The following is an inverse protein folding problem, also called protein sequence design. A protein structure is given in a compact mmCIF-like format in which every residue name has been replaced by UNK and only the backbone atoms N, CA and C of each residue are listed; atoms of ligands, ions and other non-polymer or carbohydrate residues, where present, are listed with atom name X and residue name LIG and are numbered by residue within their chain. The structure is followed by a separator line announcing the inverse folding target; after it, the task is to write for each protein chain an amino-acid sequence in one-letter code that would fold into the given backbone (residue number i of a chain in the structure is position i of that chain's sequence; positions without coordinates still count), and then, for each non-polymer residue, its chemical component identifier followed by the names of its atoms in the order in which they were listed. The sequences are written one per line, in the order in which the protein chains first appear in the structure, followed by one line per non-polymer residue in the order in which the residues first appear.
data_IF_719997390629
#
_entry.id   IF_719997390629
#
_cell.length_a   1.000
_cell.length_b   1.000
_cell.length_c   1.000
_cell.angle_alpha   90.00
_cell.angle_beta   90.00
_cell.angle_gamma   90.00
#
_symmetry.space_group_name_H-M   'P 1'
#
loop_
_entity.id
_entity.type
_entity.pdbx_description
1 polymer ?
#
# COMPACT_ATOMS: atom_id res chain seq x y z
N UNK A 1 48.07 -15.61 -31.31
CA UNK A 1 47.91 -14.67 -30.25
C UNK A 1 47.94 -13.41 -30.17
N UNK A 2 46.43 -12.47 -30.38
CA UNK A 2 46.33 -11.13 -30.57
C UNK A 2 46.58 -10.83 -29.20
N UNK A 3 47.04 -10.11 -28.34
CA UNK A 3 47.22 -9.75 -26.91
C UNK A 3 46.26 -8.06 -27.48
N UNK A 4 45.12 -8.00 -26.76
CA UNK A 4 44.52 -6.94 -26.50
C UNK A 4 44.98 -5.61 -26.20
N UNK A 5 44.73 -4.87 -26.55
CA UNK A 5 45.96 -3.06 -25.77
C UNK A 5 45.34 -3.00 -24.69
N UNK A 6 46.66 -2.24 -23.61
CA UNK A 6 46.53 -1.69 -22.78
C UNK A 6 45.41 -0.79 -22.19
N UNK A 7 43.59 -1.31 -21.44
CA UNK A 7 42.24 -0.33 -21.46
C UNK A 7 43.32 0.79 -20.94
N UNK A 8 42.96 1.68 -21.42
CA UNK A 8 43.58 3.56 -21.37
C UNK A 8 42.78 3.82 -19.66
N UNK A 9 43.83 4.53 -18.76
CA UNK A 9 43.24 4.85 -17.45
C UNK A 9 42.09 5.61 -17.69
N UNK A 10 41.60 6.20 -18.59
CA UNK A 10 40.62 6.80 -18.25
C UNK A 10 39.36 6.01 -18.84
N UNK A 11 38.84 4.78 -19.65
CA UNK A 11 38.18 4.03 -19.42
C UNK A 11 37.90 3.14 -18.07
N UNK A 12 38.98 2.78 -17.70
CA UNK A 12 39.11 2.36 -16.05
C UNK A 12 38.59 3.49 -15.23
N UNK A 13 38.85 4.38 -15.16
CA UNK A 13 37.93 5.22 -14.31
C UNK A 13 36.84 5.33 -14.82
N UNK A 14 35.89 5.23 -16.26
CA UNK A 14 34.34 5.38 -16.53
C UNK A 14 33.90 3.89 -16.02
N UNK A 15 34.63 2.82 -16.47
CA UNK A 15 34.30 1.39 -15.92
C UNK A 15 34.03 1.51 -14.26
N UNK A 16 34.88 2.14 -13.29
CA UNK A 16 34.68 2.25 -12.15
C UNK A 16 33.44 3.03 -11.74
N UNK A 17 33.77 4.26 -12.20
CA UNK A 17 32.27 4.95 -11.84
C UNK A 17 31.13 4.36 -12.17
N UNK A 18 30.93 3.90 -13.09
CA UNK A 18 29.42 2.77 -14.05
C UNK A 18 29.29 2.03 -12.94
N UNK A 19 30.29 1.28 -12.44
CA UNK A 19 30.12 -0.13 -11.46
C UNK A 19 29.74 0.70 -10.04
N UNK A 20 29.93 1.88 -9.49
CA UNK A 20 29.91 2.25 -8.44
C UNK A 20 28.37 3.26 -8.77
N UNK A 21 28.21 3.44 -9.48
CA UNK A 21 26.61 3.66 -10.06
C UNK A 21 25.59 2.78 -9.84
N UNK A 22 26.13 1.34 -10.37
CA UNK A 22 24.87 0.09 -10.71
C UNK A 22 25.21 -0.21 -9.58
N UNK A 23 25.94 -0.22 -8.14
CA UNK A 23 25.79 -0.82 -6.89
C UNK A 23 24.51 0.28 -6.03
N UNK A 24 24.95 1.49 -6.04
CA UNK A 24 24.55 2.52 -5.42
C UNK A 24 22.81 2.64 -5.82
N UNK A 25 22.50 2.01 -6.80
CA UNK A 25 21.21 2.28 -7.46
C UNK A 25 19.98 0.73 -7.00
N UNK A 26 21.13 -0.20 -6.45
CA UNK A 26 19.86 -1.68 -6.23
C UNK A 26 19.37 -1.05 -4.76
N UNK A 27 19.64 -0.56 -3.97
CA UNK A 27 19.05 -0.15 -2.61
C UNK A 27 17.95 0.64 -2.52
N UNK A 28 17.90 2.11 -3.57
CA UNK A 28 16.52 1.85 -3.53
C UNK A 28 15.77 1.67 -4.00
N UNK A 29 15.89 0.39 -5.07
CA UNK A 29 15.06 -0.30 -5.29
C UNK A 29 14.47 -1.44 -4.71
N UNK A 30 15.34 -1.96 -3.83
CA UNK A 30 15.49 -3.15 -2.76
C UNK A 30 14.23 -2.46 -1.98
N UNK A 31 14.40 -1.02 -1.20
CA UNK A 31 13.21 -0.82 -0.88
C UNK A 31 12.13 -0.68 -1.07
N UNK A 32 11.84 -0.06 -2.79
CA UNK A 32 10.81 0.18 -3.49
C UNK A 32 10.43 -1.29 -3.13
N UNK A 33 11.04 -2.47 -3.82
CA UNK A 33 10.46 -3.65 -4.07
C UNK A 33 9.41 -4.27 -2.74
N UNK A 34 10.12 -3.91 -1.54
CA UNK A 34 10.19 -3.91 -0.42
C UNK A 34 8.36 -3.37 0.08
N UNK A 35 8.14 -2.32 -0.06
CA UNK A 35 7.38 -1.37 -0.73
C UNK A 35 5.77 -2.11 -1.07
N UNK A 36 6.58 -2.34 -2.01
CA UNK A 36 5.82 -3.54 -3.24
C UNK A 36 5.15 -4.88 -2.17
N UNK A 37 5.79 -5.75 -1.65
CA UNK A 37 5.85 -6.78 -1.40
C UNK A 37 4.64 -6.52 0.24
N UNK A 38 5.13 -5.10 1.00
CA UNK A 38 4.47 -4.98 2.21
C UNK A 38 2.70 -4.70 1.12
N UNK A 39 2.43 -3.97 0.37
CA UNK A 39 1.44 -3.22 0.00
C UNK A 39 0.39 -5.03 -0.62
N UNK A 40 1.09 -5.88 -1.50
CA UNK A 40 0.51 -7.50 -1.87
C UNK A 40 0.06 -8.03 -0.59
N UNK A 41 1.01 -7.95 0.67
CA UNK A 41 0.99 -8.97 1.67
C UNK A 41 -0.58 -7.75 2.34
N UNK A 42 -0.62 -6.83 2.16
CA UNK A 42 -1.76 -6.09 3.15
C UNK A 42 -3.20 -6.79 2.53
N UNK A 43 -2.85 -6.49 1.16
CA UNK A 43 -3.71 -6.56 0.10
C UNK A 43 -4.32 -8.77 0.53
N UNK A 44 -3.35 -9.25 0.87
CA UNK A 44 -3.43 -10.85 0.99
C UNK A 44 -4.05 -11.12 2.42
N UNK A 45 -3.63 -10.20 3.38
CA UNK A 45 -4.39 -10.10 4.78
C UNK A 45 -5.79 -9.94 4.74
N UNK A 46 -6.30 -8.48 3.74
CA UNK A 46 -7.44 -8.29 3.97
C UNK A 46 -8.54 -9.19 3.17
N UNK A 47 -7.93 -10.02 2.29
CA UNK A 47 -8.53 -10.60 1.57
C UNK A 47 -9.17 -11.91 2.17
N UNK A 48 -8.61 -12.25 3.68
CA UNK A 48 -9.09 -13.59 4.08
C UNK A 48 -9.97 -12.70 5.60
N UNK A 49 -11.09 -13.66 5.61
CA UNK A 49 -12.20 -13.69 6.72
C UNK A 49 -11.28 -13.00 7.84
N UNK A 50 -12.52 -11.30 8.36
CA UNK A 50 -11.88 -10.56 9.61
C UNK A 50 -12.11 -11.69 10.62
N UNK A 51 -11.41 -11.61 11.78
CA UNK A 51 -10.82 -12.37 12.78
C UNK A 51 -9.52 -12.84 13.69
N UNK A 52 -9.11 -13.41 14.33
CA UNK A 52 -7.86 -13.41 14.68
C UNK A 52 -7.02 -14.26 13.86
N UNK A 53 -6.08 -13.95 13.87
CA UNK A 53 -4.97 -14.55 12.38
C UNK A 53 -3.83 -15.51 13.59
N UNK A 54 -3.33 -16.13 13.00
CA UNK A 54 -2.09 -17.55 13.93
C UNK A 54 -0.49 -15.64 13.95
N UNK A 55 -0.46 -14.59 13.79
CA UNK A 55 0.56 -13.58 13.25
C UNK A 55 -0.14 -13.21 14.72
N UNK A 56 0.66 -13.42 16.03
CA UNK A 56 0.40 -12.40 17.33
C UNK A 56 -0.89 -12.68 18.23
N UNK A 57 -1.84 -12.80 16.81
CA UNK A 57 -3.52 -13.01 17.65
C UNK A 57 -3.95 -11.85 16.95
N UNK A 58 -3.67 -10.92 16.18
CA UNK A 58 -3.84 -9.76 15.64
C UNK A 58 -5.12 -10.30 14.40
N UNK A 59 -5.86 -9.14 14.27
CA UNK A 59 -6.81 -9.65 13.86
C UNK A 59 -5.86 -9.46 11.80
N UNK A 60 -6.72 -9.97 10.76
CA UNK A 60 -6.32 -9.72 9.68
C UNK A 60 -6.70 -8.51 8.97
N UNK A 61 -7.28 -7.67 9.42
CA UNK A 61 -7.21 -6.15 9.05
C UNK A 61 -6.30 -5.39 9.48
N UNK A 62 -6.01 -6.05 11.01
CA UNK A 62 -4.67 -5.04 11.80
C UNK A 62 -3.60 -5.25 11.35
N UNK A 63 -3.52 -6.73 10.99
CA UNK A 63 -1.84 -6.98 10.20
C UNK A 63 -1.83 -6.17 8.80
N UNK A 64 -3.22 -6.01 8.18
CA UNK A 64 -3.19 -5.25 6.64
C UNK A 64 -2.92 -3.76 7.32
N UNK A 65 -3.73 -3.11 7.92
CA UNK A 65 -3.25 -1.69 7.89
C UNK A 65 -2.11 -1.44 8.50
N UNK A 66 -0.75 -2.35 9.40
CA UNK A 66 -0.04 -2.44 9.62
C UNK A 66 1.06 -2.54 8.64
N UNK A 67 0.58 -3.10 7.92
CA UNK A 67 1.30 -3.41 6.77
C UNK A 67 1.43 -2.14 5.48
N UNK A 68 0.58 -1.79 5.15
CA UNK A 68 0.20 -0.54 4.82
C UNK A 68 1.02 0.44 5.33
N UNK A 69 1.21 0.58 6.59
CA UNK A 69 2.61 1.84 7.71
C UNK A 69 4.02 1.44 7.20
N UNK A 70 4.43 -0.22 7.14
CA UNK A 70 5.51 -0.53 7.03
C UNK A 70 6.07 -0.13 5.44
N UNK A 71 5.25 -0.57 4.52
CA UNK A 71 5.25 -0.10 3.33
C UNK A 71 5.29 1.86 3.30
N UNK A 72 4.85 2.37 3.80
CA UNK A 72 4.95 4.53 4.07
C UNK A 72 6.30 4.44 4.15
N UNK A 73 6.71 3.58 5.18
CA UNK A 73 8.04 3.60 5.81
C UNK A 73 9.32 2.78 4.82
N UNK A 74 9.22 1.94 3.78
CA UNK A 74 9.58 1.39 3.00
C UNK A 74 9.37 2.67 1.87
N UNK A 75 8.44 3.18 1.18
CA UNK A 75 8.60 4.54 0.50
C UNK A 75 9.40 5.43 0.74
N UNK A 76 9.55 5.94 2.50
CA UNK A 76 10.15 7.50 2.45
C UNK A 76 11.72 7.06 2.92
N UNK A 77 12.34 5.78 2.98
CA UNK A 77 13.25 5.38 2.95
C UNK A 77 13.64 5.26 1.64
N UNK A 78 13.12 4.57 0.68
CA UNK A 78 13.99 4.62 -0.68
C UNK A 78 14.00 6.19 -1.78
N UNK A 79 13.09 6.99 -1.11
CA UNK A 79 12.86 8.46 -1.56
C UNK A 79 14.30 9.26 -1.32
N UNK A 80 14.50 8.98 0.46
CA UNK A 80 15.40 9.40 0.93
C UNK A 80 17.15 8.80 0.51
N UNK A 81 16.95 7.06 0.32
CA UNK A 81 18.24 6.64 -0.09
C UNK A 81 18.50 7.09 -1.69
N UNK A 82 17.67 7.36 -2.55
CA UNK A 82 17.84 7.94 -3.85
C UNK A 82 18.38 9.22 -3.90
N UNK A 83 17.80 10.03 -2.61
CA UNK A 83 18.19 11.54 -2.53
C UNK A 83 19.70 11.61 -2.32
N UNK A 84 20.34 10.69 -1.12
CA UNK A 84 21.23 10.75 -0.61
C UNK A 84 22.24 10.06 -1.41
N UNK A 85 21.81 9.06 -2.67
CA UNK A 85 23.05 8.26 -3.54
C UNK A 85 22.65 9.01 -4.71
N UNK A 86 22.09 10.33 -4.89
CA UNK A 86 21.98 10.93 -6.53
C UNK A 86 22.05 9.86 -7.32
N UNK A 87 21.11 8.65 -7.40
CA UNK A 87 20.81 7.96 -8.19
C UNK A 87 19.27 7.94 -8.82
N UNK A 88 18.67 8.78 -8.65
CA UNK A 88 17.82 9.29 -9.04
C UNK A 88 16.97 8.67 -11.17
N UNK A 89 16.78 7.78 -11.09
CA UNK A 89 16.84 6.85 -12.47
C UNK A 89 15.63 6.82 -12.93
N UNK A 90 15.09 7.35 -13.69
CA UNK A 90 13.51 6.95 -14.71
C UNK A 90 12.94 5.65 -14.38
N UNK A 91 13.98 4.81 -14.36
CA UNK A 91 12.86 3.73 -14.09
C UNK A 91 12.67 2.98 -12.68
N UNK A 92 13.54 3.85 -11.59
CA UNK A 92 13.62 3.31 -10.51
C UNK A 92 11.81 4.67 -10.32
N UNK A 93 11.77 5.61 -10.53
CA UNK A 93 10.40 6.84 -10.31
C UNK A 93 8.56 5.74 -11.17
N UNK A 94 9.81 5.31 -12.33
CA UNK A 94 8.79 4.30 -12.61
C UNK A 94 7.91 2.94 -11.44
N UNK A 95 8.75 2.80 -10.96
CA UNK A 95 8.80 1.52 -10.35
C UNK A 95 8.09 2.05 -8.91
N UNK A 96 8.56 2.93 -8.27
CA UNK A 96 7.90 3.38 -7.58
C UNK A 96 6.27 4.04 -7.53
N UNK A 97 6.48 4.53 -8.87
CA UNK A 97 4.79 5.01 -8.63
C UNK A 97 3.82 3.47 -8.59
N UNK A 98 4.56 2.22 -9.49
CA UNK A 98 3.68 0.73 -9.57
C UNK A 98 3.44 0.38 -8.35
N UNK A 99 4.87 0.37 -7.32
CA UNK A 99 4.59 0.13 -5.80
C UNK A 99 3.74 0.93 -5.13
N UNK A 100 3.76 1.74 -5.22
CA UNK A 100 2.46 3.31 -4.31
C UNK A 100 1.17 2.81 -5.03
N UNK A 101 0.86 2.68 -6.18
CA UNK A 101 -0.57 2.44 -6.28
C UNK A 101 -0.90 1.14 -5.63
N UNK A 102 0.02 0.23 -5.85
CA UNK A 102 -0.35 -1.26 -5.47
C UNK A 102 -0.24 -0.86 -3.59
N UNK A 103 0.47 -0.21 -2.99
CA UNK A 103 0.56 -0.04 -0.94
C UNK A 103 -0.63 1.09 -0.96
N UNK A 104 -0.80 1.89 -1.56
CA UNK A 104 -1.61 3.07 -1.42
C UNK A 104 -2.65 3.39 -2.20
N UNK A 105 -2.56 2.77 -3.04
CA UNK A 105 -3.88 2.60 -4.23
C UNK A 105 -4.63 1.22 -3.87
N UNK A 106 -4.52 -0.08 -3.93
CA UNK A 106 -5.28 -1.07 -3.92
C UNK A 106 -5.27 -1.55 -2.62
N UNK A 107 -4.44 -1.70 -1.92
CA UNK A 107 -4.73 -2.16 -0.58
C UNK A 107 -5.54 -1.62 0.10
N UNK A 108 -5.90 -0.23 0.52
CA UNK A 108 -6.37 0.56 1.44
C UNK A 108 -7.53 0.01 0.95
N UNK A 109 -7.77 0.49 -0.57
CA UNK A 109 -9.26 0.21 -1.23
C UNK A 109 -9.98 -1.12 -0.80
N UNK A 110 -8.88 -2.38 -1.00
CA UNK A 110 -9.82 -3.62 -0.62
C UNK A 110 -9.65 -4.01 0.86
N UNK A 111 -9.13 -3.49 1.51
CA UNK A 111 -9.33 -3.33 2.95
C UNK A 111 -10.57 -2.54 3.48
N UNK A 112 -11.14 -1.39 2.79
CA UNK A 112 -12.67 -0.55 3.35
C UNK A 112 -13.80 -1.66 2.54
N UNK A 113 -13.39 -2.22 1.41
CA UNK A 113 -14.11 -3.57 0.78
C UNK A 113 -14.27 -4.39 1.78
N UNK A 114 -13.17 -4.45 2.36
CA UNK A 114 -13.45 -5.89 3.56
C UNK A 114 -14.50 -5.68 4.52
N UNK A 115 -13.92 -4.46 5.15
CA UNK A 115 -14.41 -3.80 6.25
C UNK A 115 -16.56 -4.02 6.19
N UNK A 116 -16.57 -3.52 4.92
CA UNK A 116 -17.80 -2.66 4.65
C UNK A 116 -18.86 -4.49 4.22
N UNK A 117 -18.02 -5.56 3.71
CA UNK A 117 -18.30 -6.72 3.02
C UNK A 117 -18.61 -6.99 4.39
N UNK A 118 -17.86 -7.25 5.64
CA UNK A 118 -18.45 -7.83 6.89
C UNK A 118 -19.10 -7.46 7.60
N UNK A 119 -19.46 -5.81 7.39
CA UNK A 119 -21.22 -5.43 8.19
C UNK A 119 -22.59 -5.53 7.50
N UNK A 120 -22.35 -5.49 6.44
CA UNK A 120 -23.40 -5.29 5.48
C UNK A 120 -23.80 -6.59 4.15
N UNK A 121 -22.71 -7.32 4.25
CA UNK A 121 -22.79 -8.46 3.22
C UNK A 121 -23.57 -9.56 4.04
N UNK A 122 -24.36 -9.89 4.84
CA UNK A 122 -25.13 -10.47 5.25
C UNK A 122 -24.52 -12.16 5.78
N UNK A 123 -25.00 -12.97 6.49
CA UNK A 123 -24.23 -14.37 7.08
C UNK A 123 -23.52 -14.75 5.44
N UNK A 124 -23.62 -14.92 4.58
CA UNK A 124 -22.93 -15.60 3.86
C UNK A 124 -21.61 -14.41 3.21
N UNK A 125 -21.74 -13.39 3.52
CA UNK A 125 -20.27 -12.12 2.95
C UNK A 125 -19.81 -12.58 4.16
N UNK A 126 -19.85 -13.03 5.11
CA UNK A 126 -18.62 -13.00 6.29
C UNK A 126 -17.38 -13.81 5.25
N UNK A 127 -17.49 -14.16 4.62
CA UNK A 127 -15.94 -14.85 3.43
C UNK A 127 -15.89 -14.37 2.25
N UNK A 128 -17.14 -13.72 1.81
CA UNK A 128 -16.84 -12.66 0.59
C UNK A 128 -16.53 -11.72 0.95
N UNK A 129 -16.37 -11.07 -0.28
CA UNK A 129 -15.84 -9.34 -0.62
C UNK A 129 -16.94 -8.86 -1.68
N UNK A 130 -17.75 -7.74 -1.37
CA UNK A 130 -18.91 -6.98 -1.93
C UNK A 130 -17.71 -7.19 -3.50
N UNK A 131 -18.56 -7.53 -4.56
CA UNK A 131 -17.91 -7.22 -5.83
C UNK A 131 -18.61 -6.26 -6.63
N UNK A 132 -18.68 -6.23 -8.13
CA UNK A 132 -19.40 -5.47 -8.89
C UNK A 132 -20.42 -6.79 -9.52
N UNK A 133 -20.51 -7.60 -8.88
CA UNK A 133 -22.01 -8.17 -9.10
C UNK A 133 -22.89 -8.47 -7.70
N UNK A 134 -22.22 -7.79 -7.00
CA UNK A 134 -23.59 -8.11 -5.65
C UNK A 134 -24.59 -7.88 -5.69
N UNK A 135 -25.65 -8.33 -5.42
CA UNK A 135 -26.42 -8.33 -5.41
C UNK A 135 -27.64 -7.04 -4.99
N UNK A 136 -27.21 -6.04 -4.26
CA UNK A 136 -27.74 -5.28 -3.76
C UNK A 136 -27.06 -3.88 -4.44
N UNK A 137 -27.70 -2.96 -4.91
CA UNK A 137 -27.34 -1.79 -5.18
C UNK A 137 -26.54 -0.98 -4.24
N UNK A 138 -26.44 -1.06 -2.72
CA UNK A 138 -25.64 -0.77 -1.91
C UNK A 138 -23.77 -1.27 -1.94
N UNK A 139 -23.96 -2.69 -1.99
CA UNK A 139 -22.35 -3.29 -2.30
C UNK A 139 -21.82 -2.80 -3.77
N UNK A 140 -23.23 -2.62 -4.85
CA UNK A 140 -22.06 -2.39 -6.34
C UNK A 140 -21.65 -0.92 -5.85
N UNK A 141 -22.10 -0.06 -5.20
CA UNK A 141 -21.79 1.24 -5.05
C UNK A 141 -20.63 1.36 -4.67
N UNK A 142 -20.70 0.75 -3.29
CA UNK A 142 -19.26 0.62 -2.43
C UNK A 142 -17.99 0.09 -3.14
N UNK A 143 -18.42 -0.71 -3.66
CA UNK A 143 -17.44 -1.57 -5.23
C UNK A 143 -16.90 -0.30 -5.97
N UNK A 144 -18.08 0.64 -6.51
CA UNK A 144 -17.42 1.76 -7.41
C UNK A 144 -16.73 2.33 -6.62
N UNK A 145 -17.09 3.16 -5.29
CA UNK A 145 -16.04 4.03 -4.73
C UNK A 145 -14.92 3.62 -4.22
N UNK A 146 -14.62 1.94 -4.48
CA UNK A 146 -13.25 1.58 -3.97
C UNK A 146 -12.38 1.48 -5.44
N UNK A 147 -13.17 1.53 -6.35
CA UNK A 147 -12.54 1.45 -8.05
C UNK A 147 -12.05 2.96 -7.73
N UNK A 148 -13.27 4.08 -7.80
CA UNK A 148 -12.68 5.24 -8.01
C UNK A 148 -11.56 5.57 -7.04
N UNK A 149 -11.56 5.41 -6.17
CA UNK A 149 -10.22 5.76 -5.10
C UNK A 149 -8.92 5.30 -5.74
N UNK A 150 -8.94 3.89 -6.37
CA UNK A 150 -8.38 3.87 -7.23
C UNK A 150 -7.91 4.54 -8.16
N UNK A 151 -8.52 4.67 -9.36
CA UNK A 151 -8.46 5.68 -10.56
C UNK A 151 -8.04 7.22 -10.09
N UNK A 152 -8.30 7.49 -8.65
CA UNK A 152 -7.95 8.67 -8.55
C UNK A 152 -6.39 8.48 -8.00
N UNK A 153 -6.07 7.69 -7.64
CA UNK A 153 -5.10 7.43 -6.61
C UNK A 153 -3.65 7.37 -7.91
N UNK A 154 -4.12 6.28 -8.95
CA UNK A 154 -3.38 5.94 -10.83
C UNK A 154 -3.27 7.61 -10.95
N UNK A 155 -4.20 8.47 -11.23
CA UNK A 155 -4.31 9.58 -12.08
C UNK A 155 -3.26 10.67 -11.07
N UNK A 156 -3.30 10.48 -10.00
CA UNK A 156 -2.24 11.32 -9.55
C UNK A 156 -0.82 11.04 -9.83
N UNK A 157 -0.56 9.92 -9.39
CA UNK A 157 0.44 9.25 -9.81
C UNK A 157 1.02 9.71 -11.05
N UNK A 158 0.30 9.32 -11.59
CA UNK A 158 0.39 9.64 -13.60
C UNK A 158 0.63 10.98 -13.18
N UNK A 159 -0.15 12.14 -12.89
CA UNK A 159 0.29 13.34 -13.22
C UNK A 159 1.84 13.85 -12.46
N UNK A 160 2.23 13.45 -11.15
CA UNK A 160 3.13 13.70 -10.77
C UNK A 160 4.35 13.29 -11.12
N UNK A 161 4.31 11.92 -12.20
CA UNK A 161 5.40 11.55 -12.98
C UNK A 161 5.63 12.64 -14.32
N UNK A 162 4.57 12.68 -14.54
CA UNK A 162 4.75 14.20 -15.87
C UNK A 162 5.30 15.41 -15.57
N UNK A 163 5.09 16.10 -14.30
CA UNK A 163 5.06 16.97 -13.71
C UNK A 163 6.54 17.25 -13.44
N UNK A 164 7.13 15.79 -13.01
CA UNK A 164 8.83 15.75 -12.40
C UNK A 164 9.19 15.60 -13.77
N UNK A 165 9.14 15.23 -15.14
CA UNK A 165 9.50 15.86 -16.53
C UNK A 165 9.56 16.37 -16.66
N UNK A 166 8.91 17.61 -16.19
CA UNK A 166 8.94 19.08 -17.26
C UNK A 166 9.28 19.96 -15.91
N UNK A 167 10.81 20.17 -16.88
CA UNK A 167 12.02 20.56 -16.01
C UNK A 167 11.76 22.39 -15.93
N UNK A 168 10.44 22.88 -15.21
CA UNK A 168 10.02 24.19 -14.95
C UNK A 168 10.62 24.22 -13.09
N UNK A 169 11.70 25.06 -12.86
CA UNK A 169 12.10 24.57 -11.40
C UNK A 169 10.63 25.66 -10.41
N UNK A 170 10.13 26.51 -10.96
CA UNK A 170 9.34 27.62 -10.42
C UNK A 170 8.08 27.50 -10.01
N UNK A 171 7.47 26.06 -10.16
CA UNK A 171 5.67 25.80 -10.48
C UNK A 171 5.82 24.34 -8.90
N UNK A 172 7.25 24.16 -8.34
CA UNK A 172 7.24 23.10 -7.49
C UNK A 172 7.25 23.82 -6.34
N UNK A 173 6.30 24.79 -5.69
CA UNK A 173 6.59 25.04 -4.19
C UNK A 173 5.07 25.04 -3.93
N UNK A 174 4.25 24.21 -4.17
CA UNK A 174 3.03 24.27 -3.92
C UNK A 174 2.29 22.82 -4.25
N UNK A 175 2.07 21.87 -3.59
CA UNK A 175 1.31 20.35 -3.16
C UNK A 175 0.04 20.74 -3.59
N UNK A 176 -0.73 20.45 -4.55
CA UNK A 176 -2.04 20.18 -4.78
C UNK A 176 -2.42 19.42 -4.36
N UNK A 177 -2.84 18.99 -3.09
CA UNK A 177 -3.88 17.85 -2.99
C UNK A 177 -3.06 17.12 -2.09
N UNK A 178 -4.21 15.91 -1.31
CA UNK A 178 -3.02 15.10 -0.32
C UNK A 178 -2.53 14.22 -0.60
N UNK A 179 -1.10 13.93 -0.34
CA UNK A 179 -0.37 12.86 -0.59
C UNK A 179 -0.69 11.52 -0.93
N UNK A 180 -0.88 10.42 -1.73
CA UNK A 180 -1.09 9.13 -1.81
C UNK A 180 -0.91 8.18 -0.40
N UNK A 181 0.28 8.15 -0.03
CA UNK A 181 0.20 7.83 1.19
C UNK A 181 0.21 8.27 2.89
N UNK A 182 -0.84 9.35 2.24
CA UNK A 182 -1.63 10.44 3.59
C UNK A 182 -2.70 10.34 3.50
N UNK A 183 -3.52 9.75 2.35
CA UNK A 183 -4.55 9.28 2.14
C UNK A 183 -5.11 7.50 2.43
N UNK A 184 -3.71 6.56 2.10
CA UNK A 184 -3.70 5.27 2.24
C UNK A 184 -3.63 5.22 4.09
N UNK A 185 -2.85 6.22 4.38
CA UNK A 185 -2.86 5.99 5.85
C UNK A 185 -4.17 6.29 6.52
N UNK A 186 -4.55 7.53 6.16
CA UNK A 186 -5.85 7.78 7.01
C UNK A 186 -6.40 6.48 6.88
N UNK A 187 -7.06 5.79 5.83
CA UNK A 187 -7.56 5.10 5.83
C UNK A 187 -7.27 3.78 6.37
N UNK A 188 -6.12 2.94 6.60
CA UNK A 188 -5.15 2.26 7.53
C UNK A 188 -5.69 2.57 9.03
N UNK A 189 -5.02 3.88 9.38
CA UNK A 189 -5.30 4.55 10.98
C UNK A 189 -7.29 4.47 11.20
N UNK A 190 -8.13 4.67 10.29
CA UNK A 190 -9.42 4.50 10.88
C UNK A 190 -9.77 3.17 10.75
N UNK A 191 -8.92 2.08 10.31
CA UNK A 191 -9.24 0.32 9.89
C UNK A 191 -9.08 -0.06 11.81
N UNK A 192 -7.49 0.70 11.64
CA UNK A 192 -6.98 0.18 12.90
C UNK A 192 -7.97 0.90 14.07
N UNK A 193 -8.19 1.78 14.16
CA UNK A 193 -8.67 2.42 15.22
C UNK A 193 -10.57 1.66 15.51
N UNK A 194 -10.86 1.27 14.10
CA UNK A 194 -12.28 0.49 14.72
C UNK A 194 -11.94 -1.34 14.87
N UNK A 195 -10.89 -1.81 14.71
CA UNK A 195 -10.70 -2.84 14.97
C UNK A 195 -10.31 -3.03 16.65
N UNK A 196 -9.91 -1.85 17.07
CA UNK A 196 -9.32 -1.68 18.53
C UNK A 196 -10.63 -1.68 19.47
N UNK A 197 -11.54 -0.58 18.27
CA UNK A 197 -13.04 -0.47 19.55
C UNK A 197 -13.71 -1.79 19.23
N UNK A 198 -13.31 -2.74 18.41
CA UNK A 198 -14.13 -4.17 18.57
C UNK A 198 -13.52 -4.74 19.65
N UNK A 199 -11.63 -4.64 19.65
CA UNK A 199 -11.81 -6.18 20.70
C UNK A 199 -12.31 -5.12 22.03
N UNK A 200 -12.14 -3.91 22.32
CA UNK A 200 -12.27 -3.22 23.78
C UNK A 200 -14.27 -3.86 23.97
N UNK A 201 -14.55 -3.62 22.85
CA UNK A 201 -16.56 -4.07 23.47
C UNK A 201 -16.65 -5.44 23.65
N UNK A 202 -15.93 -6.13 22.78
CA UNK A 202 -15.80 -7.74 23.35
C UNK A 202 -14.90 -8.30 24.43
N UNK A 203 -14.31 -7.46 25.18
CA UNK A 203 -13.73 -7.67 26.12
C UNK A 203 -14.46 -7.27 27.72
N UNK A 204 -15.43 -6.30 27.03
CA UNK A 204 -16.32 -6.03 28.43
C UNK A 204 -18.00 -6.68 28.36
N UNK A 205 -17.86 -7.37 27.47
CA UNK A 205 -19.46 -8.31 27.25
C UNK A 205 -19.04 -9.93 28.36
N UNK A 206 -19.52 -9.87 29.40
CA UNK A 206 -19.55 -10.64 29.81
C UNK A 206 -19.88 -11.96 28.92
N UNK A 207 -18.97 -13.23 28.96
CA UNK A 207 -19.56 -14.78 28.06
C UNK A 207 -21.06 -15.57 28.96
N UNK A 208 -21.63 -14.28 29.92
CA UNK A 208 -22.95 -15.31 30.08
C UNK A 208 -23.96 -14.17 29.38
N UNK A 209 -23.48 -12.88 28.59
CA UNK A 209 -24.60 -12.15 27.99
C UNK A 209 -25.14 -12.65 27.22
N UNK A 210 -24.09 -13.54 26.50
CA UNK A 210 -24.15 -13.78 24.66
C UNK A 210 -25.50 -15.09 24.38
N UNK A 211 -25.56 -16.05 25.94
CA UNK A 211 -27.18 -16.51 25.85
C UNK A 211 -28.09 -15.82 25.71
N UNK A 212 -28.48 -15.00 26.51
CA UNK A 212 -29.54 -14.17 26.81
C UNK A 212 -29.76 -13.39 24.87
N UNK A 213 -29.13 -13.42 24.78
CA UNK A 213 -29.51 -12.23 23.57
C UNK A 213 -29.62 -12.99 22.46
N UNK A 214 -29.48 -14.39 22.47
CA UNK A 214 -29.97 -15.40 21.01
C UNK A 214 -31.21 -15.87 21.29
N UNK A 215 -32.09 -16.07 23.04
CA UNK A 215 -33.06 -16.14 23.14
C UNK A 215 -33.96 -15.38 23.05
N UNK A 216 -33.40 -14.03 22.92
CA UNK A 216 -34.74 -13.12 22.35
C UNK A 216 -34.81 -12.55 21.31
N UNK A 217 -33.77 -13.24 20.44
CA UNK A 217 -34.30 -13.27 18.82
C UNK A 217 -34.62 -14.79 17.75
N UNK A 218 -35.58 -15.65 18.84
CA UNK A 218 -36.07 -16.57 18.48
C UNK A 218 -37.43 -16.65 18.96
#
# INVERSE_FOLDING_TARGET
MIAQPPISPDESHSMRHRRRIATVSVIPTLLTLGNLICGFAAIHYASKPIGPSNVMGWSTLTIAGALVFLGMLFDGLDGFAARLTRSASEFGAQLDSMADMVTFGVAPAFMVLRLVSYYYGGPEHYTGILGPDADNAYGKIMWGVAAFYICCTALRLARFNVEIASTDEADHRFFRGLPSPGAAGAIASLTLLHQHLMVIQFHEIPPDGFEKTSSLLL
#
